data_IF_477721847217
#
_entry.id   IF_477721847217
#
_cell.length_a   1.000
_cell.length_b   1.000
_cell.length_c   1.000
_cell.angle_alpha   90.00
_cell.angle_beta   90.00
_cell.angle_gamma   90.00
#
_symmetry.space_group_name_H-M   'P 1'
#
loop_
_entity.id
_entity.type
_entity.pdbx_description
1 polymer ?
#
# COMPACT_ATOMS: atom_id res chain seq x y z
N UNK A 1 16.00 -38.94 -16.81
CA UNK A 1 15.26 -37.54 -15.82
C UNK A 1 16.57 -36.48 -15.64
N UNK A 2 16.02 -35.85 -16.45
CA UNK A 2 17.87 -35.05 -16.63
C UNK A 2 16.97 -33.60 -18.02
N UNK A 3 15.36 -33.87 -18.21
CA UNK A 3 14.87 -32.96 -19.41
C UNK A 3 13.58 -31.85 -18.64
N UNK A 4 13.84 -31.73 -17.40
CA UNK A 4 13.29 -30.49 -17.17
C UNK A 4 13.32 -29.27 -16.61
N UNK A 5 14.98 -28.85 -16.53
CA UNK A 5 15.82 -27.50 -16.60
C UNK A 5 16.47 -26.75 -17.82
N UNK A 6 15.72 -27.28 -19.20
CA UNK A 6 15.77 -25.99 -20.08
C UNK A 6 15.10 -24.68 -19.07
N UNK A 7 15.86 -23.89 -18.83
CA UNK A 7 15.60 -22.47 -18.61
C UNK A 7 14.71 -22.21 -19.48
N UNK A 8 13.73 -21.84 -20.05
CA UNK A 8 12.65 -21.84 -20.67
C UNK A 8 12.71 -19.87 -20.32
N UNK A 9 13.82 -18.82 -20.23
CA UNK A 9 13.85 -17.81 -19.90
C UNK A 9 12.48 -16.72 -20.11
N UNK A 10 11.61 -17.37 -20.38
CA UNK A 10 9.75 -16.69 -20.91
C UNK A 10 9.29 -16.77 -20.19
N UNK A 11 9.45 -17.62 -18.79
CA UNK A 11 8.50 -17.21 -17.97
C UNK A 11 8.68 -16.05 -17.04
N UNK A 12 9.36 -15.18 -16.46
CA UNK A 12 9.55 -14.54 -15.70
C UNK A 12 10.29 -12.56 -16.74
N UNK A 13 9.30 -11.87 -17.48
CA UNK A 13 9.17 -11.01 -18.12
C UNK A 13 9.25 -10.11 -17.04
N UNK A 14 10.25 -9.25 -16.11
CA UNK A 14 9.90 -8.33 -15.67
C UNK A 14 9.32 -6.93 -15.75
N UNK A 15 9.42 -7.31 -17.30
CA UNK A 15 9.23 -5.90 -17.80
C UNK A 15 7.69 -5.94 -17.81
N UNK A 16 6.83 -7.30 -17.99
CA UNK A 16 4.97 -6.82 -17.57
C UNK A 16 4.71 -6.49 -16.12
N UNK A 17 5.79 -6.46 -14.98
CA UNK A 17 5.63 -5.63 -13.72
C UNK A 17 5.65 -4.26 -13.62
N UNK A 18 5.88 -3.61 -14.44
CA UNK A 18 6.02 -2.70 -14.33
C UNK A 18 4.73 -1.55 -15.26
N UNK A 19 4.11 -1.99 -15.90
CA UNK A 19 3.41 -2.03 -16.81
C UNK A 19 1.23 -2.70 -16.05
N UNK A 20 1.79 -3.16 -14.80
CA UNK A 20 0.28 -3.62 -13.95
C UNK A 20 -0.12 -2.14 -13.78
N UNK A 21 -1.52 -2.34 -13.53
CA UNK A 21 -2.47 -1.37 -13.16
C UNK A 21 -2.09 -1.33 -11.99
N UNK A 22 -2.18 0.07 -11.22
CA UNK A 22 -2.24 0.18 -9.53
C UNK A 22 -3.59 -0.55 -9.02
N UNK A 23 -3.51 -1.18 -8.18
CA UNK A 23 -4.32 -2.36 -7.44
C UNK A 23 -5.26 -1.08 -7.26
N UNK A 24 -6.70 -0.81 -7.37
CA UNK A 24 -7.55 0.02 -6.72
C UNK A 24 -7.93 -0.12 -5.47
N UNK A 25 -7.39 -1.22 -4.27
CA UNK A 25 -7.24 -1.33 -2.89
C UNK A 25 -6.46 -0.34 -2.31
N UNK A 26 -5.76 0.35 -2.99
CA UNK A 26 -4.37 1.86 -2.63
C UNK A 26 -5.39 2.49 -2.70
N UNK A 27 -5.87 2.97 -1.59
CA UNK A 27 -6.52 4.78 -1.62
C UNK A 27 -5.37 5.62 -1.96
N UNK A 28 -5.75 6.31 -2.36
CA UNK A 28 -5.15 8.15 -2.57
C UNK A 28 -5.78 8.80 -1.04
N UNK A 29 -4.53 9.21 -0.52
CA UNK A 29 -5.03 9.75 0.71
C UNK A 29 -5.23 11.35 0.25
N UNK A 30 -6.07 11.94 1.04
CA UNK A 30 -6.70 13.37 1.31
C UNK A 30 -6.98 13.42 2.03
N UNK A 31 -6.33 14.58 2.73
CA UNK A 31 -6.41 14.86 4.32
C UNK A 31 -8.29 15.90 4.50
N UNK A 32 -8.22 16.70 3.07
CA UNK A 32 -9.01 17.66 3.35
C UNK A 32 -10.40 17.04 3.23
N UNK A 33 -10.44 15.51 2.18
CA UNK A 33 -11.60 14.97 1.91
C UNK A 33 -11.59 14.22 3.52
N UNK A 34 -10.74 14.24 4.12
CA UNK A 34 -10.95 12.52 5.20
C UNK A 34 -11.78 13.90 6.12
N UNK A 35 -11.17 15.26 6.32
CA UNK A 35 -11.74 15.96 7.46
C UNK A 35 -13.20 16.39 7.02
N UNK A 36 -13.69 16.48 5.74
CA UNK A 36 -14.82 16.68 5.82
C UNK A 36 -15.74 15.42 5.57
N UNK A 37 -15.64 14.33 5.76
CA UNK A 37 -15.68 13.51 6.11
C UNK A 37 -16.70 13.08 7.52
N UNK A 38 -15.25 13.55 8.42
CA UNK A 38 -15.37 13.72 10.00
C UNK A 38 -16.62 14.43 10.11
N UNK A 39 -16.36 15.50 9.38
CA UNK A 39 -17.24 16.55 10.31
C UNK A 39 -18.68 16.68 9.62
N UNK A 40 -18.81 15.83 8.40
CA UNK A 40 -20.27 14.69 8.19
C UNK A 40 -21.37 14.07 8.96
N UNK A 41 -19.52 13.55 9.38
CA UNK A 41 -19.98 12.16 11.03
C UNK A 41 -20.70 13.08 11.86
N UNK A 42 -19.74 13.83 12.14
CA UNK A 42 -20.24 14.52 13.51
C UNK A 42 -20.90 15.10 13.83
N UNK A 43 -21.44 15.76 12.70
CA UNK A 43 -22.58 16.92 12.44
C UNK A 43 -23.80 15.73 12.33
N UNK A 44 -23.92 14.47 11.71
CA UNK A 44 -25.14 13.13 11.80
C UNK A 44 -25.71 12.86 13.75
N UNK A 45 -24.47 13.23 14.72
CA UNK A 45 -24.54 12.64 16.12
C UNK A 45 -25.26 14.64 16.92
N UNK A 46 -25.46 16.06 16.10
CA UNK A 46 -25.73 16.82 16.38
C UNK A 46 -27.42 16.81 16.34
N UNK A 47 -27.98 17.07 17.73
CA UNK A 47 -29.57 17.57 16.99
C UNK A 47 -29.82 18.80 16.47
N UNK A 48 -29.03 19.76 16.39
CA UNK A 48 -29.41 20.86 15.63
C UNK A 48 -28.26 21.08 14.88
N UNK A 49 -28.57 21.59 13.72
CA UNK A 49 -27.78 22.16 12.62
C UNK A 49 -26.43 23.37 12.83
N UNK A 50 -25.21 23.00 13.25
CA UNK A 50 -24.39 23.55 13.86
C UNK A 50 -23.25 23.49 12.62
N UNK A 51 -22.91 24.68 12.34
CA UNK A 51 -21.77 25.50 11.87
C UNK A 51 -20.67 25.03 12.19
N UNK A 52 -19.62 24.60 11.56
CA UNK A 52 -18.61 24.54 12.56
C UNK A 52 -17.52 25.03 11.88
N UNK A 53 -17.42 26.03 13.08
CA UNK A 53 -16.15 27.37 12.64
C UNK A 53 -14.77 27.00 12.71
N UNK A 54 -14.17 27.37 12.05
CA UNK A 54 -12.51 27.19 12.49
C UNK A 54 -12.05 27.56 13.40
N UNK A 55 -12.73 28.52 14.23
CA UNK A 55 -12.53 28.86 15.55
C UNK A 55 -12.87 27.75 16.82
N UNK A 56 -13.69 26.63 16.53
CA UNK A 56 -14.01 26.07 17.23
C UNK A 56 -13.58 24.78 18.04
N UNK A 57 -13.02 24.53 19.59
CA UNK A 57 -12.60 24.00 20.17
C UNK A 57 -12.36 22.32 18.84
N UNK A 58 -13.69 22.22 18.82
CA UNK A 58 -14.25 20.75 17.85
C UNK A 58 -13.21 20.21 16.86
N UNK A 59 -12.95 21.55 16.22
CA UNK A 59 -12.38 21.78 14.55
C UNK A 59 -11.00 21.11 14.92
N UNK A 60 -10.18 21.50 15.58
CA UNK A 60 -9.06 21.38 16.22
C UNK A 60 -8.61 20.18 16.43
N UNK A 61 -9.42 19.29 17.43
CA UNK A 61 -9.78 18.09 17.23
C UNK A 61 -10.27 16.83 16.47
N UNK A 62 -11.09 17.22 15.48
CA UNK A 62 -11.34 16.85 14.07
C UNK A 62 -10.29 16.76 13.04
N UNK A 63 -9.36 17.82 13.32
CA UNK A 63 -8.20 17.79 12.19
C UNK A 63 -7.58 16.86 12.45
N UNK A 64 -7.13 16.58 14.53
CA UNK A 64 -6.02 15.62 14.99
C UNK A 64 -6.83 14.26 14.21
N UNK A 65 -8.09 14.06 14.54
CA UNK A 65 -8.44 12.78 13.95
C UNK A 65 -8.14 12.60 12.62
N UNK A 66 -8.51 13.82 11.60
CA UNK A 66 -8.48 13.33 10.33
C UNK A 66 -7.43 13.07 10.14
N UNK A 67 -5.63 13.34 10.79
CA UNK A 67 -4.34 13.26 10.43
C UNK A 67 -4.01 11.96 10.90
N UNK A 68 -4.87 11.35 12.00
CA UNK A 68 -4.23 10.23 12.41
C UNK A 68 -4.94 8.95 11.57
N UNK A 69 -5.75 9.20 11.09
CA UNK A 69 -6.47 8.07 10.38
C UNK A 69 -5.92 8.42 8.89
N UNK A 70 -5.23 9.73 8.11
CA UNK A 70 -4.59 9.88 7.17
C UNK A 70 -3.40 8.83 7.44
N UNK A 71 -2.73 8.60 9.01
CA UNK A 71 -1.75 7.74 8.68
C UNK A 71 -1.59 6.44 8.93
N UNK A 72 -3.34 6.23 9.72
CA UNK A 72 -3.89 4.90 9.84
C UNK A 72 -3.86 4.00 8.28
N UNK A 73 -4.30 4.95 7.31
CA UNK A 73 -4.66 4.80 5.72
C UNK A 73 -3.33 4.34 5.27
N UNK A 74 -2.40 5.42 5.34
CA UNK A 74 -1.03 5.07 5.00
C UNK A 74 -0.19 3.92 5.13
N UNK A 75 -0.46 3.57 6.57
CA UNK A 75 0.17 2.24 7.25
C UNK A 75 -0.60 1.25 6.30
N UNK A 76 -1.78 1.04 6.21
CA UNK A 76 -2.52 -0.09 5.90
C UNK A 76 -2.08 -0.36 4.28
N UNK A 77 -1.95 0.97 3.82
CA UNK A 77 -1.90 0.70 2.10
C UNK A 77 0.08 0.82 1.71
N UNK A 78 0.61 0.80 2.81
CA UNK A 78 2.17 0.20 2.99
C UNK A 78 2.02 -1.19 2.90
N UNK A 79 1.36 -1.55 4.00
CA UNK A 79 1.04 -3.19 4.58
C UNK A 79 0.41 -4.18 3.15
N UNK A 80 -0.59 -3.49 2.27
CA UNK A 80 -0.82 -4.31 1.19
C UNK A 80 0.61 -4.00 0.28
N UNK A 81 0.79 -2.74 0.27
CA UNK A 81 2.04 -3.09 -0.89
C UNK A 81 2.95 -3.80 -0.60
N UNK A 82 3.37 -4.03 0.39
CA UNK A 82 3.93 -5.60 0.74
C UNK A 82 4.14 -6.50 0.76
N UNK A 83 2.55 -6.76 0.18
CA UNK A 83 1.84 -7.90 -0.58
C UNK A 83 2.11 -8.52 -1.95
N UNK A 84 2.60 -7.32 -2.94
CA UNK A 84 2.54 -7.04 -4.03
C UNK A 84 4.05 -7.51 -4.39
N UNK A 85 4.04 -8.12 -5.62
CA UNK A 85 5.71 -8.85 -5.83
C UNK A 85 6.09 -7.71 -6.01
N UNK A 86 5.94 -6.39 -7.11
CA UNK A 86 6.71 -5.12 -7.51
C UNK A 86 6.86 -4.17 -6.59
N UNK A 87 6.34 -4.15 -5.33
CA UNK A 87 6.46 -3.47 -4.29
C UNK A 87 7.15 -3.34 -2.87
N UNK A 88 6.91 -5.26 -2.67
CA UNK A 88 7.30 -5.95 -1.69
C UNK A 88 9.42 -5.97 -1.50
N UNK A 89 9.52 -5.49 -0.48
CA UNK A 89 11.00 -5.31 -0.42
C UNK A 89 11.35 -6.42 0.68
N UNK A 90 12.80 -6.90 0.87
CA UNK A 90 13.39 -7.46 2.11
C UNK A 90 12.60 -9.02 2.35
N UNK A 91 12.55 -8.99 3.31
CA UNK A 91 11.71 -10.00 3.85
C UNK A 91 9.96 -10.62 3.40
N UNK A 92 9.39 -9.44 3.51
CA UNK A 92 8.34 -9.42 2.48
C UNK A 92 8.46 -10.01 1.13
N UNK A 93 9.27 -9.70 0.08
CA UNK A 93 9.56 -10.06 -0.91
C UNK A 93 9.76 -11.57 -1.06
N UNK A 94 10.77 -11.95 0.10
CA UNK A 94 11.08 -13.52 0.17
C UNK A 94 9.78 -14.40 0.78
N UNK A 95 8.75 -13.69 1.27
CA UNK A 95 7.44 -14.33 1.98
C UNK A 95 6.56 -14.47 0.18
N UNK A 96 6.68 -13.29 -0.33
CA UNK A 96 5.58 -13.68 -1.61
C UNK A 96 6.30 -14.37 -2.47
N UNK A 97 7.25 -14.43 -2.82
CA UNK A 97 8.14 -15.56 -3.71
C UNK A 97 8.66 -16.74 -3.31
N UNK A 98 8.29 -17.17 -2.16
CA UNK A 98 8.18 -18.55 -1.30
C UNK A 98 6.70 -19.40 -1.49
N UNK A 99 5.90 -17.99 -1.18
CA UNK A 99 4.54 -18.81 -1.56
C UNK A 99 3.70 -18.23 -2.70
N UNK A 100 3.86 -17.52 -3.50
CA UNK A 100 3.73 -16.99 -4.30
C UNK A 100 4.22 -18.51 -5.84
N UNK A 101 5.95 -18.70 -5.80
CA UNK A 101 6.60 -18.81 -7.04
C UNK A 101 7.32 -20.76 -6.57
N UNK A 102 7.34 -20.54 -5.20
CA UNK A 102 8.12 -22.05 -4.57
C UNK A 102 9.56 -21.36 -4.84
N UNK A 103 10.01 -20.44 -4.69
CA UNK A 103 11.41 -19.81 -4.83
C UNK A 103 11.86 -19.33 -3.58
N UNK A 104 13.01 -19.90 -3.65
CA UNK A 104 14.14 -19.40 -2.20
C UNK A 104 15.09 -18.14 -2.51
N UNK A 105 15.59 -17.56 -1.72
CA UNK A 105 16.78 -16.52 -1.68
C UNK A 105 18.14 -17.70 -1.58
N UNK A 106 18.70 -17.81 -2.03
CA UNK A 106 20.03 -18.08 -1.93
C UNK A 106 20.84 -17.19 -0.44
N UNK A 107 21.18 -18.10 0.29
CA UNK A 107 22.28 -17.58 1.14
C UNK A 107 23.47 -16.76 1.25
N UNK A 108 23.61 -15.40 1.40
CA UNK A 108 24.70 -14.80 1.24
C UNK A 108 24.66 -13.55 -0.11
N UNK A 109 24.08 -13.98 -1.10
CA UNK A 109 23.80 -12.93 -2.01
C UNK A 109 22.77 -11.73 -2.03
N UNK A 110 23.60 -10.83 -2.28
CA UNK A 110 22.56 -9.43 -2.06
C UNK A 110 21.68 -9.46 -3.56
N UNK A 111 20.42 -9.25 -3.54
CA UNK A 111 19.50 -9.07 -4.51
C UNK A 111 19.75 -8.11 -5.46
N UNK A 112 20.72 -8.81 -6.54
CA UNK A 112 21.24 -8.50 -7.61
C UNK A 112 20.18 -8.55 -8.77
N UNK A 113 19.55 -7.97 -8.99
CA UNK A 113 18.85 -7.93 -9.85
C UNK A 113 20.25 -7.31 -11.62
N UNK A 114 20.42 -8.46 -11.96
CA UNK A 114 21.58 -8.10 -13.63
C UNK A 114 20.85 -7.10 -14.43
N UNK A 115 20.77 -6.25 -14.41
CA UNK A 115 19.69 -5.31 -14.85
C UNK A 115 20.69 -3.92 -14.93
N UNK A 116 21.00 -3.32 -16.25
CA UNK A 116 21.72 -1.77 -16.28
C UNK A 116 20.24 -1.06 -16.23
N UNK A 117 20.16 0.23 -16.14
CA UNK A 117 19.15 1.41 -16.11
C UNK A 117 19.07 1.63 -17.04
#
# INVERSE_FOLDING_TARGET
>A
MSELLSANDSYFKQSFLKDIPYPKIIEELDFEKILKDLEELFKSFLKEDVELLESDPFKAVLEALAYREMIIRARINESIKATYLHYASGSDLDNVVVNGYLIERLKGVKPSAKVEF
#
